data_IF_048672510608
#
_entry.id   IF_048672510608
#
_cell.length_a   1.000
_cell.length_b   1.000
_cell.length_c   1.000
_cell.angle_alpha   90.00
_cell.angle_beta   90.00
_cell.angle_gamma   90.00
#
_symmetry.space_group_name_H-M   'P 1'
#
loop_
_entity.id
_entity.type
_entity.pdbx_description
1 polymer ?
#
# COMPACT_ATOMS: atom_id res chain seq x y z
N UNK A 1 -46.85 62.24 -44.32
CA UNK A 1 -47.89 63.28 -43.29
C UNK A 1 -48.56 62.34 -41.67
N UNK A 2 -48.37 62.69 -40.84
CA UNK A 2 -49.36 62.55 -39.38
C UNK A 2 -48.22 61.22 -38.78
N UNK A 3 -47.58 61.65 -37.46
CA UNK A 3 -47.81 60.84 -36.39
C UNK A 3 -48.92 60.35 -35.61
N UNK A 4 -49.35 59.57 -35.07
CA UNK A 4 -49.76 59.26 -33.60
C UNK A 4 -48.77 58.69 -32.68
N UNK A 5 -48.79 58.26 -31.52
CA UNK A 5 -48.13 57.98 -30.47
C UNK A 5 -48.94 57.16 -29.41
N UNK A 6 -48.96 56.32 -28.59
CA UNK A 6 -49.41 55.88 -27.64
C UNK A 6 -49.18 54.42 -27.50
N UNK A 7 -48.11 53.83 -26.50
CA UNK A 7 -48.20 53.94 -24.84
C UNK A 7 -49.16 52.75 -24.39
N UNK A 8 -48.43 51.93 -23.55
CA UNK A 8 -48.50 50.85 -22.07
C UNK A 8 -49.32 49.25 -22.87
N UNK A 9 -49.22 48.31 -22.04
CA UNK A 9 -48.29 47.86 -20.71
C UNK A 9 -47.27 46.93 -20.70
N UNK A 10 -46.71 46.93 -19.64
CA UNK A 10 -45.76 45.45 -19.21
C UNK A 10 -47.30 44.83 -18.71
N UNK A 11 -47.39 43.06 -18.64
CA UNK A 11 -47.39 42.10 -17.77
C UNK A 11 -47.00 40.95 -18.27
N UNK A 12 -45.79 40.66 -17.12
CA UNK A 12 -44.85 39.38 -16.68
C UNK A 12 -46.19 39.08 -16.20
N UNK A 13 -46.76 37.49 -16.67
CA UNK A 13 -47.85 36.90 -16.22
C UNK A 13 -46.95 35.05 -16.69
N UNK A 14 -46.97 34.64 -15.78
CA UNK A 14 -45.79 33.15 -14.54
C UNK A 14 -47.30 32.42 -15.80
N UNK A 15 -45.90 31.23 -16.68
CA UNK A 15 -46.33 30.16 -17.40
C UNK A 15 -45.76 29.27 -16.06
N UNK A 16 -47.10 28.93 -15.13
CA UNK A 16 -46.90 27.47 -14.16
C UNK A 16 -47.29 26.29 -15.01
N UNK A 17 -45.67 25.58 -15.86
CA UNK A 17 -45.78 24.64 -16.31
C UNK A 17 -46.04 23.16 -15.46
N UNK A 18 -47.04 23.30 -15.36
CA UNK A 18 -46.87 21.53 -14.56
C UNK A 18 -46.05 20.51 -15.10
N UNK A 19 -45.33 20.21 -14.21
CA UNK A 19 -44.34 19.03 -14.29
C UNK A 19 -44.69 17.77 -13.71
N UNK A 20 -45.40 17.11 -14.36
CA UNK A 20 -46.02 16.11 -14.34
C UNK A 20 -45.36 14.64 -13.97
N UNK A 21 -45.16 14.38 -12.85
CA UNK A 21 -44.18 13.54 -12.38
C UNK A 21 -43.34 12.09 -13.61
N UNK A 22 -42.33 12.55 -13.74
CA UNK A 22 -41.31 11.48 -13.95
C UNK A 22 -40.44 10.46 -12.77
N UNK A 23 -41.07 9.44 -12.03
CA UNK A 23 -40.29 8.83 -11.16
C UNK A 23 -38.74 9.19 -11.00
N UNK A 24 -38.39 9.38 -10.00
CA UNK A 24 -36.95 9.90 -9.84
C UNK A 24 -36.10 9.03 -10.11
N UNK A 25 -35.67 8.84 -11.03
CA UNK A 25 -33.89 7.85 -10.89
C UNK A 25 -33.54 8.18 -9.99
N UNK A 26 -33.62 6.74 -9.07
CA UNK A 26 -32.28 7.14 -8.04
C UNK A 26 -30.82 7.17 -9.04
N UNK A 27 -30.73 8.14 -9.40
CA UNK A 27 -28.75 8.29 -9.36
C UNK A 27 -28.42 7.51 -8.32
N UNK A 28 -28.00 6.44 -8.59
CA UNK A 28 -26.79 5.67 -8.20
C UNK A 28 -26.09 5.59 -8.64
N UNK A 29 -25.25 6.82 -8.25
CA UNK A 29 -24.17 7.28 -8.75
C UNK A 29 -23.07 6.24 -8.35
N UNK A 30 -22.97 5.07 -9.54
CA UNK A 30 -22.12 4.21 -9.38
C UNK A 30 -20.36 3.99 -8.47
N UNK A 31 -20.90 3.44 -7.39
CA UNK A 31 -19.65 3.72 -6.56
C UNK A 31 -18.27 3.37 -7.17
N UNK A 32 -17.74 4.38 -7.91
CA UNK A 32 -16.49 4.34 -8.01
C UNK A 32 -15.10 3.73 -7.10
N UNK A 33 -15.02 2.62 -7.30
CA UNK A 33 -14.10 2.07 -6.64
C UNK A 33 -12.70 2.88 -5.92
N UNK A 34 -12.58 2.52 -4.52
CA UNK A 34 -11.81 3.21 -4.05
C UNK A 34 -10.48 2.36 -3.67
N UNK A 35 -9.34 2.69 -4.18
CA UNK A 35 -8.19 2.44 -3.98
C UNK A 35 -7.42 2.62 -2.74
N UNK A 36 -6.07 1.95 -2.72
CA UNK A 36 -5.15 2.16 -1.85
C UNK A 36 -4.28 2.41 -2.43
N UNK A 37 -3.33 3.30 -2.47
CA UNK A 37 -2.14 4.11 -2.87
C UNK A 37 -1.28 2.66 -2.09
N UNK A 38 -0.53 2.05 -2.43
CA UNK A 38 1.21 1.24 -2.32
C UNK A 38 2.07 2.01 -1.35
N UNK A 39 3.12 1.34 -0.70
CA UNK A 39 4.17 1.68 0.23
C UNK A 39 5.03 1.45 -0.74
N UNK A 40 5.67 2.69 -1.54
CA UNK A 40 7.05 2.63 -2.26
C UNK A 40 8.04 2.77 -1.84
N UNK A 41 8.27 3.45 -0.36
CA UNK A 41 9.34 3.86 -0.01
C UNK A 41 10.27 2.68 0.74
N UNK A 42 11.59 3.28 0.35
CA UNK A 42 12.52 1.75 -0.11
C UNK A 42 12.38 1.42 -0.63
N UNK A 43 11.78 1.08 -1.76
CA UNK A 43 11.58 0.00 -2.74
C UNK A 43 12.68 0.53 -3.75
N UNK A 44 13.32 -0.38 -4.49
CA UNK A 44 14.17 -0.15 -5.68
C UNK A 44 12.91 -0.09 -6.66
N UNK A 45 13.40 1.06 -7.69
CA UNK A 45 12.25 1.11 -8.49
C UNK A 45 12.44 -0.13 -9.78
N UNK A 46 13.36 -1.03 -9.75
CA UNK A 46 13.67 -2.42 -10.69
C UNK A 46 11.99 -3.12 -10.28
N UNK A 47 11.61 -3.25 -8.58
CA UNK A 47 11.01 -4.18 -8.55
C UNK A 47 10.05 -3.54 -7.87
N UNK A 48 9.57 -2.18 -8.17
CA UNK A 48 8.44 -1.63 -7.88
C UNK A 48 7.34 -1.89 -8.39
N UNK A 49 6.80 -3.07 -9.53
CA UNK A 49 5.86 -3.39 -10.25
C UNK A 49 5.16 -2.15 -10.72
N UNK A 50 6.06 -0.56 -11.21
CA UNK A 50 6.11 0.32 -11.94
C UNK A 50 6.71 0.24 -12.93
N UNK A 51 5.91 0.20 -14.12
CA UNK A 51 6.56 0.14 -15.60
C UNK A 51 7.06 1.33 -15.77
N UNK A 52 8.64 1.50 -16.00
CA UNK A 52 9.11 2.52 -16.66
C UNK A 52 9.98 2.60 -17.58
N UNK A 53 9.29 3.37 -18.93
CA UNK A 53 10.18 3.10 -20.15
C UNK A 53 11.40 3.85 -20.74
N UNK A 54 11.52 3.75 -21.77
CA UNK A 54 13.08 4.64 -22.11
C UNK A 54 12.30 5.61 -22.02
N UNK A 55 11.28 6.55 -22.31
CA UNK A 55 11.43 7.74 -22.33
C UNK A 55 11.37 8.60 -21.06
N UNK A 56 11.26 7.86 -19.78
CA UNK A 56 11.05 7.85 -18.33
C UNK A 56 9.42 8.17 -18.42
N UNK A 57 8.55 7.74 -19.08
CA UNK A 57 7.28 7.49 -18.41
C UNK A 57 7.26 6.35 -17.88
N UNK A 58 6.60 6.38 -16.63
CA UNK A 58 6.53 5.50 -15.47
C UNK A 58 4.96 5.54 -14.76
N UNK A 59 4.42 4.34 -15.48
CA UNK A 59 2.96 3.57 -15.13
C UNK A 59 2.73 2.75 -14.12
N UNK A 60 1.63 2.29 -13.45
CA UNK A 60 1.30 1.10 -13.09
C UNK A 60 -0.04 0.83 -12.83
N UNK A 61 -0.70 -0.29 -13.27
CA UNK A 61 -1.77 -0.80 -13.21
C UNK A 61 -2.04 -1.19 -11.95
N UNK A 62 -3.23 -0.33 -11.39
CA UNK A 62 -4.32 -1.35 -9.63
C UNK A 62 -5.25 -2.18 -10.18
N UNK A 63 -5.23 -3.32 -9.51
CA UNK A 63 -6.67 -3.85 -9.83
C UNK A 63 -7.44 -4.53 -8.65
N UNK A 64 -8.76 -4.58 -9.00
CA UNK A 64 -9.55 -4.24 -8.23
C UNK A 64 -10.53 -5.95 -8.61
N UNK A 65 -11.72 -6.15 -7.71
CA UNK A 65 -12.32 -7.14 -8.17
C UNK A 65 -13.66 -6.20 -8.68
N UNK A 66 -13.56 -5.31 -9.22
CA UNK A 66 -14.26 -4.77 -10.14
C UNK A 66 -14.06 -4.38 -11.38
N UNK A 67 -12.55 -3.96 -11.25
CA UNK A 67 -12.00 -2.95 -12.61
C UNK A 67 -10.46 -2.78 -12.26
N UNK A 68 -9.71 -2.18 -13.34
CA UNK A 68 -8.58 -1.93 -13.22
C UNK A 68 -8.30 -0.10 -13.73
N UNK A 69 -7.81 0.08 -12.67
CA UNK A 69 -6.98 1.71 -13.04
C UNK A 69 -5.57 2.22 -13.47
N UNK A 70 -5.15 2.85 -13.72
CA UNK A 70 -3.81 3.34 -14.50
C UNK A 70 -3.47 4.16 -13.30
N UNK A 71 -2.23 4.52 -12.30
CA UNK A 71 -1.52 5.74 -11.96
C UNK A 71 -0.18 5.69 -12.56
N UNK A 72 -0.30 7.33 -12.78
CA UNK A 72 1.08 7.82 -13.28
C UNK A 72 1.90 8.09 -12.11
N UNK A 73 3.35 7.72 -12.51
CA UNK A 73 4.20 8.66 -11.68
C UNK A 73 4.99 9.08 -12.16
N UNK A 74 5.46 10.01 -11.22
CA UNK A 74 6.39 11.51 -11.39
C UNK A 74 7.44 11.38 -10.87
N UNK A 75 8.61 10.51 -11.05
CA UNK A 75 10.01 10.12 -10.80
C UNK A 75 11.16 11.76 -10.64
N UNK A 76 11.27 11.81 -9.50
CA UNK A 76 12.16 13.38 -9.10
C UNK A 76 13.98 12.50 -8.62
N UNK A 77 14.81 12.59 -8.89
CA UNK A 77 15.99 12.68 -8.50
C UNK A 77 16.59 13.89 -7.84
N UNK A 78 17.65 13.86 -7.09
CA UNK A 78 17.88 15.27 -6.71
C UNK A 78 19.42 15.54 -7.73
N UNK A 79 20.03 14.77 -8.36
CA UNK A 79 20.52 14.93 -9.53
C UNK A 79 20.73 15.37 -11.04
N UNK A 80 19.05 15.20 -11.44
CA UNK A 80 18.55 15.67 -12.03
C UNK A 80 18.52 14.69 -13.33
N UNK A 81 19.27 13.59 -13.08
CA UNK A 81 19.62 12.49 -13.95
C UNK A 81 17.86 12.06 -14.49
N UNK A 82 17.46 11.78 -15.32
CA UNK A 82 16.20 11.38 -16.34
C UNK A 82 16.33 9.95 -15.87
N UNK A 83 15.66 9.39 -15.30
CA UNK A 83 15.17 7.68 -15.06
C UNK A 83 14.76 6.67 -15.96
N UNK A 84 14.96 6.19 -16.36
CA UNK A 84 14.96 4.89 -17.72
C UNK A 84 14.94 3.73 -17.28
N UNK A 85 14.06 2.94 -18.12
CA UNK A 85 14.15 1.47 -18.04
C UNK A 85 15.81 0.73 -17.98
N UNK A 86 16.94 1.68 -18.32
CA UNK A 86 18.22 1.16 -18.43
C UNK A 86 18.73 1.36 -16.91
N UNK A 87 18.32 2.62 -16.34
CA UNK A 87 19.13 3.38 -15.12
C UNK A 87 18.15 2.72 -13.54
N UNK A 88 16.74 2.30 -13.69
CA UNK A 88 16.08 2.40 -12.41
C UNK A 88 16.71 1.30 -11.58
N UNK A 89 17.31 0.50 -11.73
CA UNK A 89 17.95 -0.77 -10.75
C UNK A 89 18.96 0.32 -10.18
N UNK A 90 19.40 1.33 -10.30
CA UNK A 90 20.03 1.99 -9.44
C UNK A 90 19.48 2.90 -8.78
N UNK A 91 18.56 2.69 -8.74
CA UNK A 91 17.76 3.98 -7.37
C UNK A 91 16.63 3.12 -7.39
N UNK A 92 16.86 3.70 -5.74
CA UNK A 92 15.99 3.52 -4.42
C UNK A 92 14.68 4.77 -4.04
N UNK A 93 13.59 4.53 -3.99
CA UNK A 93 12.53 5.04 -3.37
C UNK A 93 12.70 5.77 -2.24
N UNK A 94 12.69 7.13 -1.86
CA UNK A 94 13.70 7.94 -0.84
C UNK A 94 11.89 8.22 -0.23
N UNK A 95 11.34 9.32 -1.09
CA UNK A 95 10.03 9.76 -0.11
C UNK A 95 8.65 9.72 -1.44
N UNK A 96 7.40 9.79 -1.13
CA UNK A 96 6.43 9.49 -2.02
C UNK A 96 5.32 10.29 -1.47
N UNK A 97 4.50 10.95 -2.75
CA UNK A 97 3.24 12.03 -2.15
C UNK A 97 2.85 11.76 -3.70
N UNK A 98 1.07 11.43 -3.03
CA UNK A 98 0.42 11.42 -1.83
C UNK A 98 0.82 10.18 -1.19
N UNK A 99 0.96 10.01 0.47
CA UNK A 99 1.42 9.49 1.27
C UNK A 99 1.54 8.16 1.03
N UNK A 100 2.01 7.06 0.92
CA UNK A 100 1.27 5.78 1.23
C UNK A 100 -0.07 5.13 2.12
N UNK A 101 -0.66 4.66 1.70
CA UNK A 101 -2.45 4.59 1.96
C UNK A 101 -3.23 5.57 1.68
N UNK A 102 -3.05 6.42 0.84
CA UNK A 102 -3.98 7.35 0.24
C UNK A 102 -4.73 6.49 -0.43
N UNK A 103 -6.16 7.46 -0.73
CA UNK A 103 -6.94 7.20 -1.28
C UNK A 103 -7.51 7.55 -2.69
N UNK A 104 -7.39 6.97 -3.53
CA UNK A 104 -7.97 7.38 -5.10
C UNK A 104 -9.75 6.39 -5.75
N UNK A 105 -9.92 7.14 -7.28
CA UNK A 105 -10.49 6.23 -7.18
C UNK A 105 -10.55 6.56 -8.58
N UNK A 106 -11.29 6.10 -9.90
CA UNK A 106 -11.48 5.74 -10.94
C UNK A 106 -11.64 7.11 -11.84
N UNK A 107 -10.70 7.73 -12.37
CA UNK A 107 -10.98 9.08 -13.10
C UNK A 107 -11.95 9.01 -13.94
N UNK A 108 -13.12 10.17 -14.24
CA UNK A 108 -14.51 10.04 -15.21
C UNK A 108 -13.89 9.28 -16.33
N UNK A 109 -12.91 9.84 -17.06
CA UNK A 109 -12.47 9.00 -18.73
C UNK A 109 -11.76 8.04 -18.70
N UNK A 110 -11.84 6.86 -19.26
CA UNK A 110 -11.23 5.62 -19.05
C UNK A 110 -9.40 5.65 -19.99
N UNK A 111 -9.14 6.68 -20.25
CA UNK A 111 -8.18 7.08 -21.16
C UNK A 111 -6.92 8.09 -19.72
N UNK A 112 -7.60 8.38 -18.88
CA UNK A 112 -7.34 9.25 -17.84
C UNK A 112 -6.53 8.48 -16.69
N UNK A 113 -5.14 8.91 -16.17
CA UNK A 113 -4.67 8.43 -15.28
C UNK A 113 -5.99 8.86 -13.70
N UNK A 114 -5.89 7.59 -13.02
CA UNK A 114 -6.81 8.01 -12.29
C UNK A 114 -6.16 8.68 -10.87
N UNK A 115 -4.66 8.82 -10.79
CA UNK A 115 -4.02 9.40 -10.08
C UNK A 115 -3.06 9.78 -10.69
N UNK A 116 -2.06 10.81 -10.17
CA UNK A 116 -0.57 11.09 -9.87
C UNK A 116 0.24 10.96 -8.83
N UNK A 117 1.41 10.34 -8.79
CA UNK A 117 2.62 9.69 -7.57
C UNK A 117 3.40 10.30 -8.12
N UNK A 118 3.92 11.81 -7.14
CA UNK A 118 5.74 11.78 -6.93
C UNK A 118 6.50 10.87 -6.33
N UNK A 119 7.39 10.69 -6.73
CA UNK A 119 8.37 9.50 -6.01
C UNK A 119 9.71 10.66 -5.70
N UNK A 120 10.55 10.43 -4.76
CA UNK A 120 11.51 10.75 -4.79
C UNK A 120 12.45 9.39 -4.91
N UNK A 121 13.57 9.62 -5.61
CA UNK A 121 14.46 8.65 -5.56
C UNK A 121 16.15 9.21 -5.27
N UNK A 122 16.96 7.98 -4.67
CA UNK A 122 18.29 8.22 -4.65
C UNK A 122 19.22 7.24 -5.12
N UNK A 123 20.24 7.09 -5.74
CA UNK A 123 21.01 5.91 -6.71
C UNK A 123 21.52 5.37 -5.19
N UNK A 124 21.94 4.11 -5.55
CA UNK A 124 21.94 2.99 -4.47
C UNK A 124 23.36 3.01 -5.37
N UNK A 125 24.63 2.42 -4.34
CA UNK A 125 25.13 1.78 -4.85
C UNK A 125 25.10 0.27 -5.21
N UNK A 126 25.41 -0.20 -6.03
CA UNK A 126 25.29 -1.57 -6.47
C UNK A 126 26.45 -2.55 -5.72
N UNK A 127 26.10 -2.47 -4.39
CA UNK A 127 26.54 -4.05 -3.68
C UNK A 127 25.71 -5.70 -4.56
N UNK A 128 26.14 -5.74 -5.72
CA UNK A 128 25.99 -6.76 -6.44
C UNK A 128 25.58 -8.03 -5.12
N UNK A 129 23.94 -8.21 -4.79
CA UNK A 129 23.18 -8.92 -3.84
C UNK A 129 22.88 -10.30 -4.87
N UNK A 130 23.68 -10.59 -5.63
CA UNK A 130 24.12 -12.12 -6.13
C UNK A 130 23.93 -13.21 -4.54
N UNK A 131 22.96 -13.22 -4.13
CA UNK A 131 22.90 -14.49 -2.89
C UNK A 131 23.89 -15.95 -3.79
N UNK A 132 25.01 -15.61 -3.08
CA UNK A 132 25.93 -17.22 -3.14
C UNK A 132 26.55 -17.00 -1.66
N UNK A 133 25.90 -17.88 -0.86
CA UNK A 133 26.51 -18.15 0.19
C UNK A 133 27.52 -19.38 0.35
N UNK A 134 28.43 -18.74 0.83
CA UNK A 134 29.66 -19.71 1.60
C UNK A 134 30.57 -18.87 2.89
N UNK A 135 29.60 -19.02 4.02
CA UNK A 135 30.78 -19.37 5.07
C UNK A 135 32.18 -18.70 4.88
N UNK A 136 32.24 -18.12 5.88
CA UNK A 136 33.75 -18.29 6.92
C UNK A 136 33.76 -17.47 7.90
N UNK A 137 33.74 -17.97 8.97
CA UNK A 137 33.65 -17.65 10.84
C UNK A 137 35.37 -16.69 11.08
N UNK A 138 35.50 -15.94 11.49
CA UNK A 138 36.34 -15.65 12.41
C UNK A 138 36.12 -14.71 13.95
N UNK A 139 35.99 -15.32 15.32
CA UNK A 139 36.06 -14.51 16.13
C UNK A 139 36.92 -13.50 16.94
N UNK A 140 36.35 -12.80 17.72
CA UNK A 140 37.45 -11.77 18.79
C UNK A 140 37.77 -10.75 18.72
N UNK A 141 37.99 -9.46 18.92
CA UNK A 141 38.21 -9.33 20.58
C UNK A 141 37.87 -7.93 20.81
N UNK A 142 37.31 -8.09 22.09
CA UNK A 142 36.78 -7.07 23.23
C UNK A 142 38.00 -5.55 22.75
N UNK A 143 37.19 -4.24 23.12
CA UNK A 143 37.31 -3.72 24.60
C UNK A 143 37.16 -2.28 24.38
N UNK A 144 36.09 -1.75 25.52
CA UNK A 144 36.26 -0.88 27.04
C UNK A 144 35.84 0.50 26.35
N UNK A 145 34.50 0.69 27.15
CA UNK A 145 34.52 2.24 28.42
C UNK A 145 35.46 3.20 28.35
N UNK A 146 34.60 4.81 27.78
CA UNK A 146 34.14 5.35 29.06
C UNK A 146 33.72 6.66 28.76
N UNK A 147 32.64 7.25 29.32
CA UNK A 147 32.29 8.82 29.15
C UNK A 147 32.52 9.56 30.34
N UNK A 148 32.53 10.83 30.64
CA UNK A 148 31.52 11.91 30.59
C UNK A 148 32.46 13.12 30.59
N UNK A 149 32.33 14.59 30.10
CA UNK A 149 31.96 15.65 30.90
C UNK A 149 31.47 16.53 29.57
N UNK A 150 30.13 16.56 29.67
CA UNK A 150 29.84 18.78 30.48
C UNK A 150 29.72 19.68 29.85
N UNK A 151 28.59 20.30 28.74
CA UNK A 151 27.65 21.33 29.13
C UNK A 151 28.66 22.76 28.69
N UNK A 152 28.10 23.27 27.89
CA UNK A 152 27.80 24.92 28.08
C UNK A 152 26.21 25.33 27.13
N UNK A 153 25.47 26.23 27.67
CA UNK A 153 24.72 26.85 26.81
C UNK A 153 24.92 27.80 25.77
N UNK A 154 24.05 27.86 25.12
CA UNK A 154 23.67 29.88 24.88
C UNK A 154 22.17 29.77 24.41
N UNK A 155 21.33 30.23 24.49
CA UNK A 155 19.95 30.79 24.28
C UNK A 155 20.07 32.29 23.23
N UNK A 156 19.55 32.29 22.62
CA UNK A 156 18.44 33.45 22.04
C UNK A 156 18.23 33.31 20.15
N UNK A 157 16.09 33.30 20.78
CA UNK A 157 15.61 34.30 19.87
C UNK A 157 15.31 34.21 18.36
N UNK A 158 14.13 34.01 18.09
CA UNK A 158 13.17 33.88 16.91
C UNK A 158 12.97 35.09 17.03
N UNK A 159 12.84 35.06 15.27
CA UNK A 159 11.24 36.61 14.86
C UNK A 159 9.89 35.63 14.20
N UNK A 160 9.22 35.98 14.44
CA UNK A 160 7.63 35.40 13.80
C UNK A 160 7.67 35.74 12.07
N UNK A 161 7.45 34.38 11.46
CA UNK A 161 6.80 35.05 10.69
C UNK A 161 5.41 34.17 10.29
N UNK A 162 4.20 35.00 10.14
CA UNK A 162 3.16 34.78 9.67
C UNK A 162 2.48 33.28 9.23
N UNK A 163 1.50 32.97 9.89
CA UNK A 163 0.79 31.27 10.00
C UNK A 163 -0.36 31.75 8.95
N UNK A 164 0.06 31.00 7.70
CA UNK A 164 -0.80 30.83 6.59
C UNK A 164 -1.68 29.55 6.84
N UNK A 165 -3.01 29.89 7.52
CA UNK A 165 -4.24 29.31 7.92
C UNK A 165 -4.16 27.81 6.66
N UNK A 166 -3.74 26.70 6.65
CA UNK A 166 -3.29 25.38 6.35
C UNK A 166 -5.26 25.06 6.47
N UNK A 167 -6.25 24.55 5.89
CA UNK A 167 -7.45 23.60 6.05
C UNK A 167 -7.06 22.38 6.87
N UNK A 168 -6.49 22.53 8.28
CA UNK A 168 -6.06 20.74 8.45
C UNK A 168 -7.38 19.71 8.09
N UNK A 169 -7.02 18.99 7.28
CA UNK A 169 -7.62 18.04 6.85
C UNK A 169 -7.89 17.22 8.04
N UNK A 170 -8.98 17.06 9.11
CA UNK A 170 -8.75 15.69 10.06
C UNK A 170 -7.96 14.72 8.89
N UNK A 171 -6.94 14.01 10.22
CA UNK A 171 -6.39 13.18 9.86
C UNK A 171 -7.35 11.74 9.85
N UNK A 172 -7.27 10.85 8.79
CA UNK A 172 -8.26 9.99 9.04
C UNK A 172 -7.16 8.57 9.30
N UNK A 173 -7.88 8.09 10.65
CA UNK A 173 -7.02 7.34 11.15
C UNK A 173 -6.97 5.72 10.45
N UNK A 174 -5.19 5.85 10.29
CA UNK A 174 -5.16 4.55 9.33
C UNK A 174 -5.50 3.22 10.33
N UNK A 175 -5.55 2.22 10.01
CA UNK A 175 -5.52 1.02 11.24
C UNK A 175 -4.06 0.31 10.94
N UNK A 176 -3.24 0.28 9.90
CA UNK A 176 -1.75 -0.34 9.94
C UNK A 176 -0.89 1.12 9.76
N UNK A 177 0.67 1.12 10.25
CA UNK A 177 1.45 2.34 9.97
C UNK A 177 3.13 1.16 9.96
N UNK A 178 4.06 1.86 9.81
CA UNK A 178 5.50 1.55 9.53
C UNK A 178 5.95 1.23 10.62
N UNK A 179 5.34 1.75 12.22
CA UNK A 179 5.73 1.26 13.56
C UNK A 179 5.09 -0.31 13.85
N UNK A 180 3.94 -0.08 13.68
CA UNK A 180 3.39 -1.47 13.35
C UNK A 180 3.80 -2.65 13.03
N UNK A 181 4.26 -2.42 11.53
CA UNK A 181 5.40 -3.30 10.50
C UNK A 181 6.20 -3.61 11.52
N UNK A 182 6.85 -2.58 12.37
CA UNK A 182 7.98 -2.89 12.68
C UNK A 182 8.36 -3.88 14.03
N UNK A 183 7.06 -3.77 14.51
CA UNK A 183 7.12 -4.42 15.88
C UNK A 183 6.59 -5.73 15.18
N UNK A 184 5.67 -5.96 14.65
CA UNK A 184 5.59 -7.22 14.34
C UNK A 184 6.17 -7.98 13.39
N UNK A 185 7.17 -7.72 12.88
CA UNK A 185 8.32 -8.03 12.18
C UNK A 185 9.79 -8.56 13.33
N UNK A 186 9.68 -7.74 14.37
CA UNK A 186 9.87 -8.13 15.25
C UNK A 186 9.84 -9.37 16.28
N UNK A 187 8.37 -9.27 16.45
CA UNK A 187 7.87 -10.24 17.23
C UNK A 187 7.94 -11.58 16.75
N UNK A 188 7.82 -11.59 15.05
CA UNK A 188 7.88 -12.65 13.86
C UNK A 188 9.15 -13.70 13.78
N UNK A 189 10.65 -12.94 14.05
CA UNK A 189 11.42 -13.29 14.02
C UNK A 189 11.96 -14.05 15.59
N UNK A 190 11.45 -13.71 16.12
CA UNK A 190 11.56 -14.03 18.00
C UNK A 190 10.55 -15.22 17.88
N UNK A 191 9.68 -15.37 17.77
CA UNK A 191 8.50 -16.30 17.40
C UNK A 191 9.01 -17.55 16.64
N UNK A 192 9.39 -17.28 15.53
CA UNK A 192 9.46 -18.73 14.65
C UNK A 192 11.16 -18.96 15.48
N UNK A 193 11.78 -18.72 16.25
CA UNK A 193 13.04 -19.23 16.89
C UNK A 193 12.35 -19.79 17.79
N UNK A 194 11.39 -19.70 18.83
CA UNK A 194 10.18 -20.20 19.62
C UNK A 194 9.98 -21.63 19.36
N UNK A 195 9.27 -21.83 17.65
CA UNK A 195 9.01 -22.57 17.20
C UNK A 195 9.89 -23.78 16.42
N UNK A 196 11.41 -23.36 17.49
CA UNK A 196 12.41 -24.17 16.52
C UNK A 196 12.46 -24.21 14.88
N UNK A 197 11.73 -23.24 14.36
CA UNK A 197 11.67 -22.94 12.80
C UNK A 197 12.50 -21.91 12.36
N UNK A 198 12.44 -22.12 10.91
CA UNK A 198 13.55 -21.01 10.21
C UNK A 198 12.77 -19.93 10.44
N UNK A 199 13.44 -18.73 10.45
CA UNK A 199 12.86 -17.07 10.12
C UNK A 199 11.62 -17.39 9.16
N UNK A 200 11.08 -16.50 9.66
CA UNK A 200 9.85 -16.42 8.90
C UNK A 200 10.33 -14.88 7.87
N UNK A 201 10.17 -15.25 6.44
CA UNK A 201 10.20 -14.26 5.23
C UNK A 201 8.86 -13.70 5.69
N UNK A 202 9.08 -11.87 5.43
CA UNK A 202 7.82 -11.26 5.25
C UNK A 202 8.10 -10.57 3.95
N UNK A 203 7.10 -10.70 2.96
CA UNK A 203 6.72 -10.27 1.80
C UNK A 203 5.80 -8.94 1.67
N UNK A 204 7.37 -8.08 0.94
CA UNK A 204 7.01 -6.42 1.14
C UNK A 204 6.86 -6.03 -0.14
N UNK A 205 6.28 -4.93 -0.89
CA UNK A 205 6.29 -4.56 -1.97
C UNK A 205 7.96 -4.09 -2.63
N UNK A 206 8.00 -4.95 -3.72
CA UNK A 206 9.37 -5.15 -4.37
C UNK A 206 10.19 -5.89 -3.61
N UNK A 207 10.21 -6.86 -2.62
CA UNK A 207 10.71 -7.90 -2.20
C UNK A 207 9.28 -8.60 -1.78
N UNK A 208 9.42 -9.02 -2.80
CA UNK A 208 8.63 -10.54 -2.70
C UNK A 208 8.69 -12.06 -2.27
N UNK A 209 8.07 -12.15 -1.67
CA UNK A 209 8.09 -13.83 -1.01
C UNK A 209 7.85 -14.88 -1.70
N UNK A 210 8.18 -16.00 -2.08
CA UNK A 210 7.68 -17.04 -2.88
C UNK A 210 7.14 -18.16 -2.00
N UNK A 211 5.96 -18.94 -2.22
CA UNK A 211 5.37 -19.84 -1.45
C UNK A 211 4.64 -20.40 -1.96
N UNK A 212 5.15 -21.67 -2.58
CA UNK A 212 4.99 -22.92 -3.16
C UNK A 212 4.21 -22.35 -5.11
N UNK A 213 5.01 -21.10 -5.59
CA UNK A 213 4.67 -20.62 -6.96
C UNK A 213 3.60 -18.87 -6.71
N UNK A 214 3.59 -19.06 -5.41
CA UNK A 214 2.55 -18.16 -5.03
C UNK A 214 2.96 -16.61 -4.97
N UNK A 215 3.53 -15.69 -5.90
CA UNK A 215 4.18 -14.62 -4.83
C UNK A 215 3.58 -13.16 -4.08
N UNK A 216 3.77 -13.04 -3.39
CA UNK A 216 3.37 -11.87 -2.10
C UNK A 216 4.27 -11.07 -1.84
N UNK A 217 3.64 -9.72 -1.89
CA UNK A 217 2.38 -9.54 -1.66
C UNK A 217 1.77 -9.35 -3.01
N UNK A 218 2.74 -9.62 -4.06
CA UNK A 218 1.89 -9.01 -5.26
C UNK A 218 0.79 -10.23 -6.11
N UNK A 219 0.83 -11.41 -6.07
CA UNK A 219 -0.88 -12.10 -6.17
C UNK A 219 -1.97 -11.92 -5.21
N UNK A 220 -1.72 -10.89 -4.02
CA UNK A 220 -2.93 -10.63 -3.24
C UNK A 220 -4.22 -10.12 -4.29
N UNK A 221 -5.03 -10.44 -4.53
CA UNK A 221 -5.96 -9.68 -5.13
C UNK A 221 -5.54 -10.14 -6.53
N UNK A 222 -5.28 -10.62 -6.93
CA UNK A 222 -4.87 -11.27 -8.22
C UNK A 222 -5.53 -12.83 -8.64
N UNK A 223 -5.14 -13.48 -7.69
CA UNK A 223 -5.20 -14.81 -7.53
C UNK A 223 -6.86 -15.24 -7.01
N UNK A 224 -7.66 -16.39 -7.07
CA UNK A 224 -8.29 -16.66 -6.29
C UNK A 224 -8.14 -17.18 -5.08
N UNK A 225 -8.68 -16.46 -3.86
CA UNK A 225 -8.87 -16.61 -2.53
C UNK A 225 -9.85 -17.44 -1.71
N UNK A 226 -9.87 -18.37 -0.99
CA UNK A 226 -10.83 -19.60 0.00
C UNK A 226 -10.34 -18.70 1.65
N UNK A 227 -11.56 -19.02 2.05
CA UNK A 227 -11.12 -18.57 3.49
C UNK A 227 -12.25 -19.71 3.98
N UNK A 228 -11.85 -20.68 4.77
CA UNK A 228 -12.22 -22.00 4.85
C UNK A 228 -13.81 -22.48 3.88
N UNK A 229 -13.11 -22.39 3.06
CA UNK A 229 -13.46 -23.04 1.67
C UNK A 229 -14.92 -22.05 1.13
N UNK A 230 -14.97 -20.84 1.66
CA UNK A 230 -16.02 -19.90 1.19
C UNK A 230 -15.07 -18.72 0.14
N UNK A 231 -15.39 -18.49 -1.03
CA UNK A 231 -14.84 -17.84 -2.14
C UNK A 231 -14.39 -16.54 -1.29
N UNK A 232 -13.53 -15.63 -1.06
CA UNK A 232 -13.56 -13.98 -1.15
C UNK A 232 -12.82 -13.55 -1.51
N UNK A 233 -12.97 -12.15 -1.31
CA UNK A 233 -11.81 -11.14 -2.27
C UNK A 233 -10.86 -10.64 -0.53
N UNK A 234 -9.25 -10.08 -1.81
CA UNK A 234 -8.58 -9.76 -0.41
C UNK A 234 -7.70 -8.69 -1.37
N UNK A 235 -6.85 -7.66 -0.55
CA UNK A 235 -6.17 -6.64 -1.25
C UNK A 235 -5.16 -6.35 -0.60
N UNK A 236 -3.99 -6.53 -1.01
CA UNK A 236 -3.02 -6.09 -0.19
C UNK A 236 -2.70 -4.66 0.27
N UNK A 237 -2.63 -3.79 1.41
CA UNK A 237 -2.88 -2.18 2.08
C UNK A 237 -1.59 -2.29 3.57
N UNK A 238 -0.83 -0.84 2.82
CA UNK A 238 0.11 -0.64 3.89
C UNK A 238 -0.61 -0.05 4.91
N UNK A 239 -1.44 0.72 4.72
CA UNK A 239 -1.99 1.28 5.94
C UNK A 239 -3.49 0.56 6.39
N UNK A 240 -3.89 -0.42 5.87
CA UNK A 240 -4.51 -1.23 6.58
C UNK A 240 -5.99 -0.92 5.98
N UNK A 241 -6.38 -0.02 5.24
CA UNK A 241 -7.61 0.32 4.59
C UNK A 241 -7.73 -0.42 3.18
N UNK A 242 -8.87 -0.83 2.50
CA UNK A 242 -9.56 -1.36 1.31
C UNK A 242 -10.60 -2.08 1.34
N UNK A 243 -11.11 -2.54 0.02
CA UNK A 243 -12.42 -2.49 -0.20
C UNK A 243 -12.46 -4.22 -0.55
N UNK A 244 -12.15 -4.79 0.47
CA UNK A 244 -12.37 -6.40 0.33
C UNK A 244 -12.96 -6.98 1.24
N UNK A 245 -13.23 -8.45 1.44
CA UNK A 245 -13.09 -9.03 2.46
C UNK A 245 -11.74 -9.31 3.47
N UNK A 246 -11.06 -9.23 3.00
CA UNK A 246 -10.11 -9.35 3.62
C UNK A 246 -8.97 -7.87 3.10
N UNK A 247 -8.08 -7.24 4.55
CA UNK A 247 -7.34 -6.33 3.95
C UNK A 247 -5.97 -6.46 4.70
N UNK A 248 -5.10 -7.15 4.09
CA UNK A 248 -3.79 -8.14 4.22
C UNK A 248 -3.07 -7.05 4.28
N UNK A 249 -2.04 -6.68 5.74
CA UNK A 249 -1.14 -5.70 5.81
C UNK A 249 0.30 -6.26 5.90
N UNK A 250 0.48 -7.43 6.28
CA UNK A 250 1.62 -8.38 6.26
C UNK A 250 1.45 -9.83 5.98
N UNK A 251 2.36 -10.13 5.13
CA UNK A 251 2.84 -11.84 4.63
C UNK A 251 3.81 -12.53 5.29
N UNK A 252 3.94 -13.32 5.72
CA UNK A 252 5.03 -13.97 6.51
C UNK A 252 5.19 -15.41 5.68
N UNK A 253 5.98 -15.99 5.16
CA UNK A 253 6.01 -17.36 5.07
C UNK A 253 7.46 -18.35 5.56
N UNK A 254 7.22 -19.61 6.16
CA UNK A 254 8.42 -20.56 6.45
C UNK A 254 8.06 -21.28 5.51
N UNK A 255 9.58 -21.95 4.72
CA UNK A 255 9.08 -23.49 3.80
C UNK A 255 10.38 -24.06 5.08
N UNK A 256 10.13 -25.36 4.74
CA UNK A 256 10.90 -26.30 5.64
C UNK A 256 11.03 -26.76 4.47
N UNK A 257 12.68 -26.23 4.31
CA UNK A 257 13.45 -27.36 3.35
C UNK A 257 13.81 -29.02 2.61
N UNK A 258 13.51 -29.38 3.85
CA UNK A 258 13.78 -30.68 4.37
C UNK A 258 12.68 -31.40 3.49
N UNK A 259 11.54 -30.86 3.51
CA UNK A 259 10.09 -31.67 3.82
C UNK A 259 9.54 -31.13 2.99
N UNK A 260 9.69 -30.38 1.68
CA UNK A 260 8.15 -29.47 0.69
C UNK A 260 7.18 -29.06 1.29
N UNK A 261 6.71 -28.38 2.45
CA UNK A 261 5.70 -28.11 3.42
C UNK A 261 6.48 -26.97 3.76
N UNK A 262 5.04 -25.96 4.30
CA UNK A 262 5.88 -24.64 5.10
C UNK A 262 4.26 -23.62 5.49
N UNK A 263 4.49 -22.80 6.33
CA UNK A 263 3.60 -21.95 6.66
C UNK A 263 3.54 -20.43 5.79
N UNK A 264 2.53 -20.42 5.39
CA UNK A 264 2.06 -18.87 5.26
C UNK A 264 1.09 -18.27 6.13
N UNK A 265 1.16 -17.10 6.94
CA UNK A 265 0.71 -16.02 7.68
C UNK A 265 0.17 -15.22 6.73
N UNK A 266 -1.30 -14.51 6.72
CA UNK A 266 -1.73 -13.13 6.17
C UNK A 266 -2.50 -12.52 7.97
N UNK A 267 -1.61 -11.23 7.98
CA UNK A 267 -2.29 -10.24 9.12
C UNK A 267 -2.94 -9.48 8.52
N UNK A 268 -4.48 -9.39 8.66
CA UNK A 268 -5.36 -8.83 8.31
C UNK A 268 -6.79 -8.08 8.46
N UNK A 269 -7.38 -7.02 7.86
CA UNK A 269 -8.44 -6.92 8.62
C UNK A 269 -9.44 -7.43 7.78
N UNK A 270 -10.55 -8.01 8.86
CA UNK A 270 -11.70 -8.32 8.27
C UNK A 270 -13.09 -7.59 8.80
N UNK A 271 -13.57 -6.93 7.91
CA UNK A 271 -14.95 -5.51 8.71
C UNK A 271 -13.28 -5.06 10.01
N UNK A 272 -12.58 -3.99 9.71
CA UNK A 272 -11.85 -4.02 10.47
C UNK A 272 -11.56 -4.41 11.71
N UNK A 273 -11.62 -5.57 11.69
CA UNK A 273 -11.29 -6.58 12.99
C UNK A 273 -10.05 -7.16 12.47
N UNK A 274 -9.09 -6.96 13.47
CA UNK A 274 -7.53 -7.84 13.03
C UNK A 274 -7.89 -9.36 13.21
N UNK A 275 -7.55 -10.11 12.22
CA UNK A 275 -7.25 -11.43 12.11
C UNK A 275 -6.55 -12.08 11.41
N UNK A 276 -5.47 -13.12 11.62
CA UNK A 276 -4.28 -13.54 11.20
C UNK A 276 -5.02 -14.89 10.71
N UNK A 277 -4.41 -15.19 9.09
CA UNK A 277 -5.40 -16.84 8.27
C UNK A 277 -3.45 -17.51 8.25
N UNK A 278 -4.22 -18.53 7.68
CA UNK A 278 -2.95 -19.35 7.66
C UNK A 278 -3.41 -20.08 6.56
N UNK A 279 -2.26 -20.55 5.87
CA UNK A 279 -2.23 -21.89 4.78
C UNK A 279 -1.02 -22.80 5.17
N UNK A 280 -0.99 -24.07 4.98
CA UNK A 280 0.08 -24.95 4.39
C UNK A 280 -0.34 -26.02 3.22
N UNK A 281 -1.42 -25.13 2.09
CA UNK A 281 -1.14 -25.72 1.06
C UNK A 281 0.14 -25.63 0.02
N UNK A 282 0.44 -26.36 -0.70
CA UNK A 282 1.50 -26.46 -1.43
C UNK A 282 1.28 -27.28 -3.02
N UNK A 283 -0.02 -27.21 -3.15
CA UNK A 283 0.06 -27.89 -4.59
C UNK A 283 -1.79 -27.35 -4.87
N UNK A 284 -1.36 -27.43 -6.25
CA UNK A 284 -2.83 -26.59 -6.69
C UNK A 284 -4.28 -27.39 -5.99
N UNK A 285 -5.13 -26.88 -5.92
CA UNK A 285 -6.79 -27.40 -5.70
C UNK A 285 -7.38 -27.35 -6.98
N UNK A 286 -8.42 -28.06 -6.79
CA UNK A 286 -9.35 -28.70 -8.56
C UNK A 286 -10.25 -26.91 -8.45
N UNK A 287 -10.38 -26.19 -7.79
CA UNK A 287 -10.94 -24.93 -7.99
C UNK A 287 -10.05 -24.08 -8.33
N UNK A 288 -8.96 -24.03 -8.35
CA UNK A 288 -7.36 -23.42 -8.73
C UNK A 288 -7.66 -22.48 -7.58
N UNK A 289 -8.11 -22.05 -6.46
CA UNK A 289 -7.62 -21.04 -5.53
C UNK A 289 -6.87 -21.43 -4.37
N UNK A 290 -6.36 -20.85 -3.67
CA UNK A 290 -5.57 -20.70 -2.59
C UNK A 290 -6.50 -20.78 -1.13
N UNK A 291 -6.39 -21.45 -0.69
CA UNK A 291 -7.47 -22.18 0.50
C UNK A 291 -6.75 -21.40 1.63
N UNK A 292 -7.20 -20.79 2.98
CA UNK A 292 -6.76 -19.91 3.70
C UNK A 292 -7.74 -20.84 5.22
N UNK A 293 -7.44 -20.84 6.37
CA UNK A 293 -8.11 -20.84 7.91
C UNK A 293 -7.76 -19.92 8.43
N UNK A 294 -8.55 -19.68 9.66
CA UNK A 294 -8.33 -18.56 10.48
C UNK A 294 -6.95 -19.71 11.60
N UNK A 295 -5.91 -19.16 12.07
CA UNK A 295 -4.81 -19.31 12.75
C UNK A 295 -5.77 -19.92 14.09
N UNK A 296 -5.10 -20.83 14.69
CA UNK A 296 -5.49 -21.32 15.93
C UNK A 296 -4.07 -20.96 17.16
N UNK A 297 -3.53 -20.46 16.48
CA UNK A 297 -1.49 -20.51 17.24
C UNK A 297 -2.39 -18.44 18.01
N UNK A 298 -2.40 -18.75 19.00
CA UNK A 298 -2.88 -18.18 20.67
C UNK A 298 -1.52 -16.72 20.72
N UNK A 299 -0.86 -16.82 19.93
CA UNK A 299 0.57 -15.96 20.15
C UNK A 299 0.51 -14.90 19.05
N UNK A 300 0.71 -15.16 17.46
CA UNK A 300 0.04 -14.51 16.68
C UNK A 300 -1.32 -13.78 16.89
N UNK A 301 -2.48 -14.50 17.43
CA UNK A 301 -3.76 -13.86 17.37
C UNK A 301 -2.86 -12.40 18.56
N UNK A 302 -3.02 -12.70 19.67
CA UNK A 302 -2.63 -12.35 20.47
C UNK A 302 -1.81 -10.77 20.93
N UNK A 303 -0.72 -11.02 19.24
CA UNK A 303 0.59 -10.25 19.09
C UNK A 303 -0.58 -9.07 18.42
N UNK A 304 -0.80 -9.81 17.30
CA UNK A 304 -1.90 -9.07 16.28
C UNK A 304 -3.13 -8.35 16.78
N UNK A 305 -3.96 -8.46 17.75
CA UNK A 305 -4.87 -8.11 18.81
C UNK A 305 -4.11 -7.02 19.58
N UNK A 306 -2.81 -6.85 20.28
CA UNK A 306 -1.99 -5.76 21.12
C UNK A 306 -1.38 -4.91 20.04
N UNK A 307 -1.45 -4.92 19.04
CA UNK A 307 -0.75 -3.80 17.97
C UNK A 307 -2.26 -2.94 17.24
N UNK A 308 -3.60 -3.69 17.70
CA UNK A 308 -4.49 -2.89 17.51
C UNK A 308 -5.29 -2.43 18.78
N UNK A 309 -5.11 -2.48 20.09
CA UNK A 309 -5.33 -1.83 21.06
C UNK A 309 -5.02 -0.39 21.27
#
# INVERSE_FOLDING_TARGET
MKRKVAVLSLVMLFCMMIFTGCKGKDDTKAKSDEYTLKDYKGVNLKNSYITISDSGEAEETYKSSKGEVKVKFIIENEDGTAITQKNMENYKVIDQQPEPGSKFSSSESKFDYAEEVKLKVKKVSVSNSSEKDKSKESTADASTSSTPVTNSETKKETPEESKAESKESTPKSTLWNNQKDTELASFMQNWSASMNQQPYLQGKVGQDINFFGLSLPSDIGVVGFSVNDQPVSMVFSSDGTGNADYVVVATYRYISGAKNSGWLYLFCYQNGQPVVLVTGQNQGMPDGRIHFKFTENQDLINEFLALNS
#
